data_IF_251220400878
#
_entry.id   IF_251220400878
#
_cell.length_a   1.000
_cell.length_b   1.000
_cell.length_c   1.000
_cell.angle_alpha   90.00
_cell.angle_beta   90.00
_cell.angle_gamma   90.00
#
_symmetry.space_group_name_H-M   'P 1'
#
loop_
_entity.id
_entity.type
_entity.pdbx_description
1 polymer ?
#
# COMPACT_ATOMS: atom_id res chain seq x y z
N UNK A 1 -55.10 -8.77 -54.84
CA UNK A 1 -53.90 -8.23 -56.12
C UNK A 1 -52.82 -8.66 -55.18
N UNK A 2 -52.05 -9.79 -56.38
CA UNK A 2 -50.56 -9.72 -56.02
C UNK A 2 -49.44 -9.83 -54.75
N UNK A 3 -48.25 -10.60 -54.88
CA UNK A 3 -47.73 -12.04 -55.36
C UNK A 3 -46.86 -12.79 -54.72
N UNK A 4 -47.20 -13.81 -54.57
CA UNK A 4 -46.37 -15.08 -54.10
C UNK A 4 -45.01 -14.50 -54.24
N UNK A 5 -44.09 -15.23 -54.05
CA UNK A 5 -42.31 -15.07 -53.88
C UNK A 5 -41.76 -16.10 -53.10
N UNK A 6 -41.87 -17.15 -53.01
CA UNK A 6 -40.45 -17.82 -52.20
C UNK A 6 -39.20 -18.04 -53.21
N UNK A 7 -38.02 -17.24 -53.12
CA UNK A 7 -36.82 -17.78 -53.10
C UNK A 7 -36.05 -18.26 -52.52
N UNK A 8 -35.59 -19.87 -52.33
CA UNK A 8 -34.56 -20.41 -51.96
C UNK A 8 -33.35 -20.63 -53.14
N UNK A 9 -32.31 -19.99 -52.73
CA UNK A 9 -31.01 -20.32 -53.07
C UNK A 9 -29.89 -20.35 -52.20
N UNK A 10 -29.37 -21.86 -52.57
CA UNK A 10 -28.76 -22.74 -51.53
C UNK A 10 -27.01 -22.00 -52.13
N UNK A 11 -26.45 -21.57 -51.20
CA UNK A 11 -24.74 -21.47 -51.64
C UNK A 11 -23.85 -22.04 -50.83
N UNK A 12 -22.96 -23.21 -51.08
CA UNK A 12 -22.09 -23.97 -50.41
C UNK A 12 -20.82 -22.59 -50.21
N UNK A 13 -20.31 -22.28 -48.75
CA UNK A 13 -18.95 -21.77 -48.76
C UNK A 13 -18.17 -22.40 -47.58
N UNK A 14 -17.27 -23.31 -48.01
CA UNK A 14 -16.47 -23.68 -46.72
C UNK A 14 -15.66 -22.90 -46.92
N UNK A 15 -14.79 -22.28 -44.93
CA UNK A 15 -14.15 -21.56 -45.72
C UNK A 15 -13.55 -21.95 -43.89
N UNK A 16 -12.27 -22.71 -43.85
CA UNK A 16 -10.93 -22.12 -43.15
C UNK A 16 -11.21 -22.50 -41.83
N UNK A 17 -11.29 -23.76 -41.04
CA UNK A 17 -10.58 -23.46 -39.89
C UNK A 17 -9.37 -22.88 -39.51
N UNK A 18 -9.21 -21.86 -38.44
CA UNK A 18 -8.21 -21.05 -37.83
C UNK A 18 -8.43 -21.90 -36.09
N UNK A 19 -7.62 -22.49 -36.06
CA UNK A 19 -7.60 -23.19 -34.69
C UNK A 19 -6.48 -22.34 -33.96
N UNK A 20 -7.21 -21.10 -33.02
CA UNK A 20 -6.25 -20.60 -31.78
C UNK A 20 -6.10 -21.94 -30.74
N UNK A 21 -4.53 -22.39 -30.95
CA UNK A 21 -3.92 -22.71 -29.86
C UNK A 21 -4.45 -21.61 -28.60
N UNK A 22 -5.01 -21.98 -28.08
CA UNK A 22 -5.40 -21.51 -26.40
C UNK A 22 -4.06 -21.80 -25.38
N UNK A 23 -2.69 -21.57 -25.38
CA UNK A 23 -1.58 -21.97 -24.52
C UNK A 23 -2.36 -21.63 -23.05
N UNK A 24 -2.98 -22.85 -22.50
CA UNK A 24 -2.89 -22.94 -21.04
C UNK A 24 -2.20 -22.89 -20.18
N UNK A 25 -1.89 -22.26 -19.73
CA UNK A 25 -0.92 -22.48 -18.62
C UNK A 25 -1.48 -23.04 -17.11
N UNK A 26 -0.99 -24.47 -16.84
CA UNK A 26 -0.67 -25.21 -15.36
C UNK A 26 -1.70 -25.11 -14.40
N UNK A 27 -1.75 -26.18 -13.80
CA UNK A 27 -3.06 -26.03 -12.60
C UNK A 27 -2.60 -25.42 -11.30
N UNK A 28 -3.76 -25.18 -10.92
CA UNK A 28 -3.34 -24.66 -9.15
C UNK A 28 -2.83 -26.06 -8.43
N UNK A 29 -2.30 -25.73 -7.94
CA UNK A 29 -1.65 -26.54 -7.01
C UNK A 29 -2.35 -26.99 -5.46
N UNK A 30 -2.75 -27.25 -4.63
CA UNK A 30 -3.48 -28.02 -3.63
C UNK A 30 -3.54 -26.64 -2.44
N UNK A 31 -2.67 -25.91 -2.51
CA UNK A 31 -1.87 -24.81 -1.47
C UNK A 31 -2.58 -23.69 -1.72
N UNK A 32 -3.39 -22.44 -0.75
CA UNK A 32 -3.68 -21.27 -1.48
C UNK A 32 -2.74 -20.75 -0.26
N UNK A 33 -1.34 -20.37 -0.60
CA UNK A 33 -0.45 -19.60 -1.03
C UNK A 33 0.41 -18.74 -1.38
N UNK A 34 -0.39 -17.79 -2.23
CA UNK A 34 -0.55 -17.01 -3.50
C UNK A 34 0.67 -15.57 -3.13
N UNK A 35 1.60 -15.49 -3.62
CA UNK A 35 2.76 -14.43 -3.16
C UNK A 35 2.10 -13.15 -3.51
N UNK A 36 0.94 -12.72 -2.44
CA UNK A 36 0.77 -11.20 -2.33
C UNK A 36 0.51 -11.16 -1.20
N UNK A 37 1.55 -11.27 0.11
CA UNK A 37 1.33 -10.59 1.10
C UNK A 37 2.18 -9.39 1.10
N UNK A 38 1.22 -8.34 1.91
CA UNK A 38 1.66 -7.30 1.75
C UNK A 38 3.12 -6.73 2.37
N UNK A 39 4.11 -5.96 1.53
CA UNK A 39 5.62 -6.56 1.96
C UNK A 39 5.42 -5.86 3.93
N UNK A 40 6.31 -6.24 4.67
CA UNK A 40 6.51 -5.54 6.14
C UNK A 40 6.42 -4.19 6.07
N UNK A 41 5.95 -3.24 6.80
CA UNK A 41 6.46 -2.19 7.22
C UNK A 41 7.62 -1.55 8.17
N UNK A 42 7.94 -2.59 8.63
CA UNK A 42 9.21 -2.58 9.25
C UNK A 42 10.28 -2.26 8.53
N UNK A 43 11.36 -1.05 9.64
CA UNK A 43 12.62 -0.32 9.50
C UNK A 43 12.11 1.04 9.54
N UNK A 44 13.17 1.41 9.12
CA UNK A 44 13.04 2.76 9.01
C UNK A 44 12.75 3.58 8.16
N UNK A 45 12.24 5.04 8.35
CA UNK A 45 11.95 6.12 7.45
C UNK A 45 11.87 7.41 8.13
N UNK A 46 12.25 8.47 6.93
CA UNK A 46 12.69 9.54 7.22
C UNK A 46 14.45 9.42 7.49
N UNK A 47 14.92 10.68 7.43
CA UNK A 47 16.21 10.96 7.35
C UNK A 47 16.92 10.94 8.55
N UNK A 48 16.04 11.30 10.12
CA UNK A 48 16.87 11.42 11.16
C UNK A 48 17.62 12.29 11.72
N UNK A 49 17.91 13.38 10.79
CA UNK A 49 18.86 14.38 11.34
C UNK A 49 18.88 15.35 11.80
N UNK A 50 19.34 16.38 12.34
CA UNK A 50 18.87 17.45 12.96
C UNK A 50 17.75 18.50 12.55
N UNK A 51 16.83 18.39 13.46
CA UNK A 51 15.61 18.77 13.28
C UNK A 51 14.22 18.13 12.01
N UNK A 52 15.25 16.59 11.95
CA UNK A 52 14.05 16.11 10.85
C UNK A 52 13.37 14.81 11.32
N UNK A 53 12.35 14.79 10.99
CA UNK A 53 11.36 13.20 11.59
C UNK A 53 12.15 12.18 11.39
N UNK A 54 11.94 10.93 11.58
CA UNK A 54 12.07 9.74 11.46
C UNK A 54 11.33 8.18 12.72
N UNK A 55 10.99 7.67 11.89
CA UNK A 55 10.74 6.75 12.64
C UNK A 55 11.29 5.29 12.44
N UNK A 56 11.45 4.61 13.18
CA UNK A 56 12.18 3.36 13.11
C UNK A 56 10.93 1.89 13.70
N UNK A 57 10.68 1.43 13.04
CA UNK A 57 9.46 0.52 13.17
C UNK A 57 10.44 -1.27 13.06
N UNK A 58 10.55 -1.72 14.49
CA UNK A 58 11.18 -2.73 14.83
C UNK A 58 10.01 -3.82 14.63
N UNK A 59 10.44 -4.98 13.97
CA UNK A 59 10.01 -6.42 13.20
C UNK A 59 9.32 -7.27 14.91
N UNK A 60 9.33 -6.75 15.71
CA UNK A 60 8.47 -7.07 17.06
C UNK A 60 7.14 -6.31 17.61
N UNK A 61 7.04 -4.88 16.38
CA UNK A 61 6.37 -4.05 16.99
C UNK A 61 6.53 -2.88 17.23
N UNK A 62 7.78 -2.69 17.59
CA UNK A 62 7.95 -1.66 18.84
C UNK A 62 7.98 -0.28 18.16
N UNK A 63 8.23 0.70 18.26
CA UNK A 63 7.98 1.94 17.14
C UNK A 63 9.42 3.11 18.29
N UNK A 64 9.98 3.04 17.62
CA UNK A 64 11.06 4.28 18.33
C UNK A 64 11.06 5.51 17.11
N UNK A 65 11.01 6.96 17.27
CA UNK A 65 11.49 8.16 16.80
C UNK A 65 11.98 9.00 16.56
N UNK A 66 11.80 10.11 16.47
CA UNK A 66 11.68 11.60 16.30
C UNK A 66 10.98 12.60 15.06
N UNK A 67 10.12 13.55 15.61
CA UNK A 67 9.99 14.29 14.78
C UNK A 67 10.56 15.72 14.41
N UNK A 68 11.67 15.79 15.26
CA UNK A 68 13.20 16.69 14.83
C UNK A 68 13.21 17.48 16.25
N UNK A 69 12.10 17.81 17.05
CA UNK A 69 12.58 18.16 18.53
C UNK A 69 12.14 16.62 19.52
N UNK A 70 11.24 16.27 19.30
CA UNK A 70 10.99 15.17 20.59
C UNK A 70 11.07 14.03 20.05
N UNK A 71 11.15 13.46 21.35
CA UNK A 71 11.33 11.89 21.13
C UNK A 71 10.43 11.45 20.72
N UNK A 72 10.08 9.86 20.06
CA UNK A 72 8.82 8.83 20.04
C UNK A 72 8.98 8.00 20.04
N UNK A 73 8.25 7.18 20.79
CA UNK A 73 8.45 5.64 21.52
C UNK A 73 7.00 5.10 21.57
N UNK A 74 6.79 3.66 21.38
CA UNK A 74 5.53 3.58 21.29
C UNK A 74 5.52 2.15 20.92
N UNK A 75 4.17 1.62 20.17
CA UNK A 75 3.97 0.28 19.54
C UNK A 75 3.10 0.59 18.17
N UNK A 76 3.52 -0.52 17.64
CA UNK A 76 2.89 -0.26 16.20
C UNK A 76 2.33 -1.72 15.53
N UNK A 77 1.25 -1.69 14.73
CA UNK A 77 0.76 -2.98 14.11
C UNK A 77 0.44 -2.79 12.46
N UNK A 78 0.38 -4.13 11.91
CA UNK A 78 0.00 -3.42 10.37
C UNK A 78 -1.15 -4.56 9.64
N UNK A 79 -1.50 -3.66 8.87
CA UNK A 79 -3.30 -5.02 8.17
C UNK A 79 -3.00 -4.45 7.01
N UNK A 80 -2.41 -5.06 6.11
CA UNK A 80 -2.05 -4.80 4.83
C UNK A 80 -1.38 -3.66 4.47
N UNK A 81 -1.47 -3.18 4.10
CA UNK A 81 -0.96 -1.65 3.97
C UNK A 81 -0.81 -0.67 4.80
N UNK A 82 -1.63 -0.76 5.45
CA UNK A 82 -2.16 0.17 6.47
C UNK A 82 -1.05 -0.30 7.99
N UNK A 83 -0.78 0.62 8.79
CA UNK A 83 -0.03 0.71 9.92
C UNK A 83 -0.54 2.07 10.96
N UNK A 84 -0.75 0.89 12.26
CA UNK A 84 -1.37 1.90 13.46
C UNK A 84 -0.29 1.74 14.24
N UNK A 85 -0.44 3.47 14.58
CA UNK A 85 0.63 3.37 15.97
C UNK A 85 -0.13 4.03 17.05
N UNK A 86 0.48 2.92 18.06
CA UNK A 86 -0.17 2.60 19.72
C UNK A 86 0.05 2.94 20.65
N UNK A 87 -0.13 4.01 21.53
CA UNK A 87 0.17 4.35 22.52
C UNK A 87 1.75 4.98 22.51
N UNK A 88 1.79 5.89 21.57
CA UNK A 88 2.49 6.43 21.13
C UNK A 88 2.72 7.40 22.15
N UNK A 89 4.06 7.87 23.12
CA UNK A 89 4.51 8.90 24.04
C UNK A 89 5.40 9.80 23.17
N UNK A 90 5.53 10.82 23.67
CA UNK A 90 6.64 11.91 22.87
C UNK A 90 7.36 12.57 24.74
N UNK A 91 8.35 13.26 24.08
CA UNK A 91 8.97 14.69 24.91
C UNK A 91 8.02 15.68 24.66
N UNK A 92 8.02 16.92 25.59
CA UNK A 92 7.44 18.37 25.11
C UNK A 92 8.30 19.26 25.43
N UNK A 93 9.37 18.72 24.58
CA UNK A 93 10.06 19.86 24.39
C UNK A 93 9.67 20.94 23.04
N UNK A 94 9.97 22.09 23.61
CA UNK A 94 10.17 23.13 22.34
C UNK A 94 11.61 23.74 21.95
N UNK A 95 11.52 23.52 20.51
CA UNK A 95 12.88 23.69 19.44
C UNK A 95 12.21 24.98 18.96
N UNK A 96 12.66 25.90 18.62
CA UNK A 96 12.96 27.07 17.83
C UNK A 96 13.43 26.62 16.01
N UNK A 97 12.06 26.67 15.18
CA UNK A 97 12.48 26.77 13.74
C UNK A 97 12.10 25.23 13.39
N UNK A 98 11.89 24.21 14.38
CA UNK A 98 11.52 22.71 14.37
C UNK A 98 9.84 23.10 13.95
N UNK A 99 9.95 22.11 12.73
CA UNK A 99 8.26 21.55 12.32
C UNK A 99 8.48 20.33 13.06
N UNK A 100 7.90 19.80 14.15
CA UNK A 100 7.38 19.03 14.89
C UNK A 100 6.32 18.17 14.56
N UNK A 101 5.50 18.24 13.56
CA UNK A 101 4.38 17.54 12.56
C UNK A 101 3.87 16.04 13.14
N UNK A 102 5.39 15.49 12.70
CA UNK A 102 5.36 13.97 13.32
C UNK A 102 4.90 13.79 14.37
N UNK A 103 5.18 14.57 15.75
CA UNK A 103 4.42 14.13 16.81
C UNK A 103 2.61 14.03 17.16
N UNK A 104 2.15 14.25 16.04
CA UNK A 104 0.67 14.15 15.87
C UNK A 104 0.46 12.64 15.35
N UNK A 105 1.35 11.94 14.97
CA UNK A 105 0.84 10.85 14.61
C UNK A 105 -0.40 10.02 14.97
N UNK A 106 -1.20 9.46 14.45
CA UNK A 106 -2.09 8.44 14.61
C UNK A 106 -2.08 6.69 13.62
N UNK A 107 -1.84 7.36 12.41
CA UNK A 107 -2.15 5.83 11.46
C UNK A 107 -1.01 6.18 9.92
N UNK A 108 -0.73 5.43 9.45
CA UNK A 108 0.11 5.81 8.04
C UNK A 108 -0.78 4.58 6.99
N UNK A 109 -0.08 4.42 6.00
CA UNK A 109 -0.31 3.67 4.80
C UNK A 109 0.87 4.12 4.08
N UNK A 110 1.29 2.54 3.23
CA UNK A 110 2.88 1.79 2.99
C UNK A 110 2.32 1.86 1.12
N UNK A 111 2.68 2.93 0.29
CA UNK A 111 3.06 2.92 -0.63
C UNK A 111 4.37 3.05 -1.06
N UNK A 112 4.98 1.57 -1.67
CA UNK A 112 6.50 0.99 -2.12
C UNK A 112 7.09 1.66 -0.92
N UNK A 113 8.22 2.36 -1.59
CA UNK A 113 8.87 3.31 -0.57
C UNK A 113 8.67 4.43 0.08
N UNK A 114 7.47 4.72 -0.02
CA UNK A 114 6.98 5.98 0.99
C UNK A 114 5.42 5.95 1.79
N UNK A 115 5.58 6.21 3.00
CA UNK A 115 4.95 6.28 4.22
C UNK A 115 4.11 7.67 4.32
N UNK A 116 2.75 7.90 3.81
CA UNK A 116 2.03 8.25 4.07
C UNK A 116 1.40 8.45 5.88
N UNK A 117 1.37 9.43 6.33
CA UNK A 117 1.35 10.02 7.68
C UNK A 117 -0.01 10.64 7.79
N UNK A 118 -1.04 10.16 9.20
CA UNK A 118 -2.04 10.43 9.41
C UNK A 118 -2.00 10.47 10.60
N UNK A 119 -2.85 12.25 11.21
CA UNK A 119 -3.01 12.25 12.47
C UNK A 119 -4.25 11.32 12.91
N UNK A 120 -4.74 11.52 14.39
CA UNK A 120 -6.14 10.86 15.10
C UNK A 120 -7.36 11.06 14.19
N UNK A 121 -7.01 12.61 13.35
CA UNK A 121 -8.42 12.90 12.98
C UNK A 121 -8.71 12.00 12.03
N UNK A 122 -7.38 11.75 10.87
CA UNK A 122 -7.65 10.61 9.40
C UNK A 122 -6.85 12.23 8.77
N UNK A 123 -6.54 13.23 9.08
CA UNK A 123 -5.92 14.25 7.73
C UNK A 123 -4.41 13.86 7.77
N UNK A 124 -4.10 13.77 6.45
CA UNK A 124 -3.03 13.00 6.38
C UNK A 124 -1.63 14.68 6.58
N UNK A 125 -0.32 14.49 7.27
CA UNK A 125 0.40 14.82 8.18
C UNK A 125 1.74 15.79 7.16
N UNK A 126 1.81 14.49 6.80
CA UNK A 126 3.30 14.21 6.40
C UNK A 126 3.24 12.67 5.26
N UNK A 127 4.64 13.02 5.11
CA UNK A 127 5.31 11.52 4.18
C UNK A 127 6.73 10.99 4.84
N UNK A 128 6.96 10.38 5.23
CA UNK A 128 8.50 9.60 5.32
C UNK A 128 8.84 8.96 3.55
N UNK A 129 10.18 8.87 3.69
CA UNK A 129 10.80 7.87 2.57
C UNK A 129 11.48 6.65 3.32
N UNK A 130 11.26 5.51 2.35
CA UNK A 130 12.29 4.66 3.42
C UNK A 130 13.57 4.77 3.11
N UNK A 131 14.24 4.72 3.93
CA UNK A 131 15.98 4.46 4.07
C UNK A 131 16.69 3.10 3.80
#
# INVERSE_FOLDING_TARGET
MTRTGRFAFAASGAALLVAAALAGCAPAGPFPGGPGGTASSAGTWGPGGRGEPQLELLADGTLHGTDGCNSLGGRWEQRGADVEFVGVARTEMYCEGVDDWLGNLGTATVDGSTMHVFDLDGAQIGTLERQ
#
